data_IF_031104038495
#
_entry.id   IF_031104038495
#
_cell.length_a   1.000
_cell.length_b   1.000
_cell.length_c   1.000
_cell.angle_alpha   90.00
_cell.angle_beta   90.00
_cell.angle_gamma   90.00
#
_symmetry.space_group_name_H-M   'P 1'
#
loop_
_entity.id
_entity.type
_entity.pdbx_description
1 polymer ?
#
# COMPACT_ATOMS: atom_id res chain seq x y z
N UNK A 1 -22.00 11.36 39.82
CA UNK A 1 -22.60 9.94 38.70
C UNK A 1 -22.12 9.81 37.10
N UNK A 2 -20.82 9.39 37.13
CA UNK A 2 -20.10 9.16 36.05
C UNK A 2 -19.80 8.04 35.97
N UNK A 3 -20.02 7.18 34.91
CA UNK A 3 -20.31 5.88 35.03
C UNK A 3 -18.74 4.95 35.28
N UNK A 4 -18.11 4.49 35.84
CA UNK A 4 -17.15 3.39 36.02
C UNK A 4 -17.32 2.59 34.80
N UNK A 5 -16.38 3.12 33.79
CA UNK A 5 -16.13 1.95 32.83
C UNK A 5 -15.46 0.80 33.26
N UNK A 6 -16.00 -0.60 34.22
CA UNK A 6 -15.39 -1.58 33.76
C UNK A 6 -14.44 -2.08 33.27
N UNK A 7 -13.05 -1.93 32.94
CA UNK A 7 -11.86 -2.38 32.35
C UNK A 7 -11.86 -4.05 33.20
N UNK A 8 -12.17 -4.97 32.35
CA UNK A 8 -12.13 -6.15 32.55
C UNK A 8 -10.77 -6.98 32.07
N UNK A 9 -9.57 -6.15 32.49
CA UNK A 9 -8.64 -7.14 32.92
C UNK A 9 -9.06 -8.27 33.09
N UNK A 10 -8.69 -9.51 32.57
CA UNK A 10 -8.50 -10.75 33.07
C UNK A 10 -7.03 -11.05 33.32
N UNK A 11 -7.01 -11.26 34.73
CA UNK A 11 -5.44 -11.22 35.46
C UNK A 11 -5.12 -11.97 34.41
N UNK A 12 -3.93 -12.29 33.62
CA UNK A 12 -3.01 -12.91 33.08
C UNK A 12 -2.26 -13.84 34.43
N UNK A 13 -2.80 -14.54 34.55
CA UNK A 13 -1.81 -15.47 35.64
C UNK A 13 -0.79 -16.27 35.06
N UNK A 14 0.52 -15.99 35.08
CA UNK A 14 1.58 -16.70 34.18
C UNK A 14 1.87 -17.85 35.19
N UNK A 15 2.27 -19.51 34.25
CA UNK A 15 2.12 -20.33 35.46
C UNK A 15 2.88 -21.61 34.84
N UNK A 16 4.09 -21.88 35.38
CA UNK A 16 5.13 -22.85 34.91
C UNK A 16 5.15 -24.40 35.92
N UNK A 17 4.78 -25.33 34.88
CA UNK A 17 5.41 -26.92 35.18
C UNK A 17 6.70 -26.64 35.90
N UNK A 18 6.60 -27.36 37.04
CA UNK A 18 7.72 -27.72 37.53
C UNK A 18 8.32 -29.22 37.21
N UNK A 19 9.65 -29.42 37.78
CA UNK A 19 10.22 -31.21 37.53
C UNK A 19 9.32 -32.12 38.58
N UNK A 20 8.73 -31.37 39.20
CA UNK A 20 8.29 -32.24 40.28
C UNK A 20 6.53 -32.57 39.82
N UNK A 21 5.99 -32.25 38.30
CA UNK A 21 4.64 -32.23 38.34
C UNK A 21 4.04 -30.77 39.12
N UNK A 22 4.53 -30.25 39.81
CA UNK A 22 3.59 -29.02 40.45
C UNK A 22 3.67 -27.99 39.87
N UNK A 23 2.45 -27.04 39.88
CA UNK A 23 2.15 -26.03 39.32
C UNK A 23 2.34 -24.89 40.24
N UNK A 24 3.31 -24.19 39.63
CA UNK A 24 3.60 -22.85 40.38
C UNK A 24 3.21 -21.50 39.42
N UNK A 25 2.25 -20.67 40.14
CA UNK A 25 2.72 -19.43 39.43
C UNK A 25 3.85 -18.62 39.46
N UNK A 26 4.14 -17.79 38.47
CA UNK A 26 5.62 -16.48 38.23
C UNK A 26 5.33 -15.67 38.30
N UNK A 27 5.94 -14.82 39.63
CA UNK A 27 5.79 -13.26 39.47
C UNK A 27 7.01 -12.53 38.98
N UNK A 28 7.78 -13.22 37.54
CA UNK A 28 8.50 -12.52 37.27
C UNK A 28 7.98 -12.04 35.84
N UNK A 29 8.89 -11.36 35.08
CA UNK A 29 8.39 -11.14 33.61
C UNK A 29 8.34 -12.19 32.38
N UNK A 30 8.02 -12.99 32.12
CA UNK A 30 8.12 -13.57 30.87
C UNK A 30 8.41 -13.41 29.55
N UNK A 31 9.65 -13.20 28.78
CA UNK A 31 9.89 -13.08 28.03
C UNK A 31 9.75 -14.23 27.25
N UNK A 32 8.32 -14.09 26.26
CA UNK A 32 8.12 -15.16 25.00
C UNK A 32 8.58 -15.25 23.72
N UNK A 33 9.42 -15.92 23.37
CA UNK A 33 10.35 -15.70 22.03
C UNK A 33 9.20 -16.70 21.55
N UNK A 34 8.51 -15.80 20.39
CA UNK A 34 8.04 -17.07 18.97
C UNK A 34 8.87 -17.24 17.94
N UNK A 35 9.16 -17.90 17.85
CA UNK A 35 10.09 -18.39 16.46
C UNK A 35 9.42 -18.34 15.25
N UNK A 36 8.68 -17.28 14.84
CA UNK A 36 8.26 -16.86 13.72
C UNK A 36 9.07 -15.81 12.99
N UNK A 37 9.49 -15.93 11.74
CA UNK A 37 10.37 -14.67 11.07
C UNK A 37 9.56 -14.47 10.12
N UNK A 38 9.14 -13.15 9.71
CA UNK A 38 8.60 -12.18 8.64
C UNK A 38 9.91 -11.94 7.74
N UNK A 39 11.11 -12.48 7.38
CA UNK A 39 11.82 -12.11 6.59
C UNK A 39 13.29 -13.27 6.98
N UNK A 40 13.65 -13.52 5.79
CA UNK A 40 14.92 -14.26 6.15
C UNK A 40 16.38 -14.54 5.02
N UNK A 41 17.61 -14.53 5.23
CA UNK A 41 18.39 -14.26 4.00
C UNK A 41 18.87 -15.80 4.40
N UNK A 42 19.00 -16.85 3.17
CA UNK A 42 19.46 -17.93 3.10
C UNK A 42 20.15 -17.65 1.66
N UNK A 43 21.43 -18.28 2.01
CA UNK A 43 22.30 -18.57 0.97
C UNK A 43 22.47 -17.13 -0.20
N UNK A 44 22.12 -15.92 0.12
CA UNK A 44 22.17 -14.44 -0.26
C UNK A 44 21.06 -14.40 -1.11
N UNK A 45 19.49 -15.54 -0.56
CA UNK A 45 18.50 -15.19 -1.31
C UNK A 45 17.89 -14.62 -0.22
N UNK A 46 16.68 -13.44 -0.28
CA UNK A 46 15.64 -12.49 0.73
C UNK A 46 14.53 -13.65 0.46
N UNK A 47 14.03 -14.18 1.26
CA UNK A 47 13.00 -14.83 1.62
C UNK A 47 11.54 -14.20 2.74
N UNK A 48 11.19 -13.63 2.09
CA UNK A 48 9.38 -12.51 2.62
C UNK A 48 8.27 -13.85 2.59
N UNK A 49 7.98 -14.19 4.13
CA UNK A 49 6.79 -14.62 4.43
C UNK A 49 5.61 -13.71 4.34
N UNK A 50 6.14 -12.31 5.31
CA UNK A 50 5.05 -11.31 5.44
C UNK A 50 5.34 -10.05 4.55
N UNK A 51 4.90 -10.21 3.38
CA UNK A 51 5.11 -8.49 2.55
C UNK A 51 4.87 -7.18 3.75
N UNK A 52 3.70 -7.14 3.97
CA UNK A 52 3.19 -6.36 4.51
C UNK A 52 3.72 -5.57 5.42
N UNK A 53 4.85 -6.65 6.45
CA UNK A 53 5.17 -6.32 7.47
C UNK A 53 6.79 -5.51 6.63
N UNK A 54 7.19 -6.49 5.33
CA UNK A 54 8.34 -5.87 4.77
C UNK A 54 8.08 -4.14 4.11
N UNK A 55 6.55 -4.25 3.56
CA UNK A 55 6.61 -2.56 2.78
C UNK A 55 6.45 -1.52 4.34
N UNK A 56 6.26 -1.90 5.34
CA UNK A 56 5.69 -1.08 6.55
C UNK A 56 7.16 -0.56 7.05
N UNK A 57 7.90 -2.11 7.18
CA UNK A 57 9.12 -1.61 8.42
C UNK A 57 10.33 -0.85 7.22
N UNK A 58 10.29 -1.59 6.34
CA UNK A 58 11.80 -0.52 5.33
C UNK A 58 11.82 0.44 4.16
N UNK A 59 10.29 1.61 4.73
CA UNK A 59 10.21 2.38 3.85
C UNK A 59 9.49 2.72 2.60
N UNK A 60 9.10 1.30 2.36
CA UNK A 60 8.46 1.20 0.94
C UNK A 60 7.13 2.02 0.62
N UNK A 61 6.65 2.50 1.48
CA UNK A 61 5.69 3.49 0.83
C UNK A 61 6.34 4.53 0.81
N UNK A 62 7.32 5.06 1.43
CA UNK A 62 8.01 6.81 0.69
C UNK A 62 8.71 6.70 -1.09
N UNK A 63 8.68 5.35 -1.01
CA UNK A 63 9.03 4.78 -1.84
C UNK A 63 8.06 4.72 -3.61
N UNK A 64 6.84 4.04 -2.72
CA UNK A 64 6.14 3.75 -3.84
C UNK A 64 5.28 5.18 -3.82
N UNK A 65 5.28 6.53 -3.03
CA UNK A 65 4.49 7.71 -3.19
C UNK A 65 5.75 7.79 -3.88
N UNK A 66 6.84 8.27 -4.02
CA UNK A 66 7.70 8.85 -4.97
C UNK A 66 7.27 7.79 -6.68
N UNK A 67 7.52 7.24 -6.54
CA UNK A 67 6.84 6.63 -7.58
C UNK A 67 5.56 6.99 -8.49
N UNK A 68 4.67 7.00 -7.66
CA UNK A 68 3.30 7.17 -7.61
C UNK A 68 3.23 9.07 -8.30
N UNK A 69 3.58 9.90 -7.24
CA UNK A 69 4.17 11.18 -8.34
C UNK A 69 4.57 11.08 -9.17
N UNK A 70 5.79 10.83 -10.00
CA UNK A 70 6.40 10.86 -10.91
C UNK A 70 5.46 10.65 -12.00
N UNK A 71 4.73 9.25 -11.80
CA UNK A 71 3.64 8.71 -12.46
C UNK A 71 2.54 9.65 -12.85
N UNK A 72 1.90 10.62 -11.90
CA UNK A 72 1.22 11.43 -12.03
C UNK A 72 1.85 12.95 -12.94
N UNK A 73 2.71 13.14 -12.52
CA UNK A 73 3.70 13.95 -13.43
C UNK A 73 3.98 13.77 -14.67
N UNK A 74 4.07 12.47 -15.29
CA UNK A 74 3.89 11.85 -16.67
C UNK A 74 2.53 11.98 -17.03
N UNK A 75 1.70 11.67 -16.12
CA UNK A 75 0.12 11.87 -17.18
C UNK A 75 0.19 13.66 -16.75
N UNK A 76 0.47 14.29 -16.15
CA UNK A 76 -0.09 15.65 -16.51
C UNK A 76 0.84 16.24 -17.68
N UNK A 77 2.66 15.76 -17.88
CA UNK A 77 2.88 16.01 -19.32
C UNK A 77 2.01 15.92 -20.58
N UNK A 78 1.19 15.06 -20.57
CA UNK A 78 0.64 14.41 -21.40
C UNK A 78 -0.12 15.47 -21.91
N UNK A 79 -0.79 16.18 -20.91
CA UNK A 79 -1.26 17.73 -21.28
C UNK A 79 -3.21 16.90 -21.62
N UNK A 80 -3.54 15.68 -21.33
CA UNK A 80 -4.99 15.29 -21.80
C UNK A 80 -5.95 15.49 -20.58
N UNK A 81 -5.57 15.58 -18.92
CA UNK A 81 -6.25 15.55 -18.31
C UNK A 81 -6.21 17.10 -17.43
N UNK A 82 -7.38 17.45 -17.50
CA UNK A 82 -7.35 18.97 -17.00
C UNK A 82 -6.91 19.77 -15.79
N UNK A 83 -7.93 18.63 -15.01
CA UNK A 83 -7.19 18.73 -13.71
C UNK A 83 -6.80 17.71 -13.19
N UNK A 84 -5.37 17.53 -12.47
CA UNK A 84 -4.36 16.58 -12.02
C UNK A 84 -4.50 16.83 -10.25
N UNK A 85 -5.22 17.72 -9.84
CA UNK A 85 -5.09 17.98 -8.53
C UNK A 85 -5.64 16.99 -7.67
N UNK A 86 -6.69 16.38 -7.73
CA UNK A 86 -7.29 15.31 -6.91
C UNK A 86 -6.29 14.23 -7.18
N UNK A 87 -5.94 13.46 -8.22
CA UNK A 87 -4.92 12.88 -8.32
C UNK A 87 -3.31 12.98 -7.38
N UNK A 88 -3.22 13.99 -7.22
CA UNK A 88 -2.21 14.60 -6.81
C UNK A 88 -2.27 14.90 -5.28
N UNK A 89 -3.56 15.14 -4.78
CA UNK A 89 -4.13 14.82 -3.64
C UNK A 89 -3.94 13.60 -2.41
N UNK A 90 -4.07 12.38 -3.69
CA UNK A 90 -4.84 10.91 -2.98
C UNK A 90 -3.57 10.21 -3.19
N UNK A 91 -2.23 10.92 -3.59
CA UNK A 91 -1.31 9.68 -3.12
C UNK A 91 -0.71 9.45 -2.57
N UNK A 92 -1.27 10.08 -0.98
CA UNK A 92 -1.01 10.12 0.08
C UNK A 92 -1.21 8.21 0.85
N UNK A 93 -2.66 7.70 -0.13
CA UNK A 93 -3.30 6.48 -0.07
C UNK A 93 -2.40 5.51 -0.48
N UNK A 94 -1.75 4.22 0.25
CA UNK A 94 -0.96 3.57 -0.50
C UNK A 94 -2.01 2.50 -1.20
N UNK A 95 -2.97 2.67 -1.44
CA UNK A 95 -4.07 1.71 -2.28
C UNK A 95 -3.87 2.41 -3.81
N UNK A 96 -4.12 4.11 -3.18
CA UNK A 96 -4.13 4.85 -4.63
C UNK A 96 -3.20 4.99 -5.02
N UNK A 97 -1.68 5.02 -4.65
CA UNK A 97 -0.34 4.64 -5.25
C UNK A 97 0.15 3.49 -6.19
N UNK A 98 -0.56 2.42 -5.21
CA UNK A 98 0.03 1.24 -5.91
C UNK A 98 -0.54 1.18 -7.52
N UNK A 99 -2.05 1.42 -7.20
CA UNK A 99 -3.27 1.42 -8.70
C UNK A 99 -2.28 2.72 -9.77
N UNK A 100 -1.90 3.37 -9.27
CA UNK A 100 -1.08 4.34 -9.88
C UNK A 100 0.14 4.15 -10.69
N UNK A 101 0.86 3.74 -10.25
CA UNK A 101 2.35 3.11 -10.24
C UNK A 101 2.27 1.52 -11.26
N UNK A 102 0.93 0.87 -10.58
CA UNK A 102 0.74 -0.42 -11.77
C UNK A 102 0.33 -0.35 -13.30
N UNK A 103 -0.95 0.53 -12.59
CA UNK A 103 -1.15 1.17 -14.59
C UNK A 103 -0.01 2.08 -15.30
N UNK A 104 0.74 2.67 -14.68
CA UNK A 104 1.54 3.80 -15.65
C UNK A 104 2.79 2.48 -16.07
N UNK A 105 2.58 1.96 -14.94
CA UNK A 105 4.03 0.96 -15.37
C UNK A 105 4.13 -0.30 -17.08
N UNK A 106 2.77 -0.01 -16.39
CA UNK A 106 2.34 -1.55 -17.72
C UNK A 106 1.31 -0.71 -19.36
N UNK A 107 1.03 0.93 -18.75
CA UNK A 107 0.67 1.74 -20.11
C UNK A 107 1.00 1.84 -21.54
N UNK A 108 1.41 1.14 -22.19
CA UNK A 108 1.93 1.69 -23.42
C UNK A 108 1.23 3.32 -24.11
N UNK A 109 0.22 3.80 -23.62
CA UNK A 109 0.01 5.21 -23.60
C UNK A 109 0.42 6.13 -23.11
N UNK A 110 0.84 6.16 -22.09
CA UNK A 110 1.52 6.94 -21.31
C UNK A 110 3.09 6.88 -21.83
N UNK A 111 3.69 6.15 -22.50
CA UNK A 111 5.19 5.87 -22.80
C UNK A 111 5.38 6.29 -24.37
N UNK A 112 4.31 6.02 -25.05
CA UNK A 112 4.68 6.03 -26.39
C UNK A 112 3.54 7.14 -27.46
N UNK A 113 2.47 7.25 -26.97
CA UNK A 113 1.39 8.28 -27.56
C UNK A 113 1.38 9.69 -27.30
N UNK A 114 0.92 10.38 -28.70
CA UNK A 114 0.84 11.89 -28.14
C UNK A 114 -0.40 12.49 -27.73
N UNK A 115 -0.81 13.19 -27.50
CA UNK A 115 -2.03 13.71 -26.86
C UNK A 115 -2.69 14.13 -28.69
N UNK A 116 -2.19 14.24 -29.80
CA UNK A 116 -2.93 14.69 -30.70
C UNK A 116 -3.24 13.28 -31.76
N UNK A 117 -2.69 12.34 -31.18
CA UNK A 117 -3.19 10.71 -31.95
C UNK A 117 -4.28 10.53 -30.79
N UNK A 118 -4.38 10.95 -29.76
CA UNK A 118 -4.90 10.04 -28.93
C UNK A 118 -6.55 10.48 -29.08
N UNK A 119 -6.77 12.48 -29.28
CA UNK A 119 -7.59 12.95 -29.86
C UNK A 119 -8.57 12.55 -31.13
N UNK A 120 -7.36 12.45 -32.12
CA UNK A 120 -7.64 12.17 -32.94
C UNK A 120 -8.19 10.60 -33.14
N UNK A 121 -7.90 9.71 -32.64
CA UNK A 121 -8.82 8.23 -32.65
C UNK A 121 -9.92 8.54 -31.73
N UNK A 122 -10.01 9.77 -30.72
CA UNK A 122 -11.14 9.58 -30.50
C UNK A 122 -12.74 10.16 -30.87
N UNK A 123 -11.77 11.07 -32.09
CA UNK A 123 -12.65 11.91 -32.96
C UNK A 123 -13.20 10.98 -34.09
N UNK A 124 -12.28 10.02 -34.66
CA UNK A 124 -12.44 9.34 -36.04
C UNK A 124 -13.16 7.44 -35.16
N UNK A 125 -13.34 7.87 -33.78
CA UNK A 125 -13.78 6.40 -33.70
C UNK A 125 -15.58 6.53 -33.56
N UNK A 126 -16.12 5.24 -34.25
CA UNK A 126 -17.64 5.40 -34.25
C UNK A 126 -18.00 5.21 -33.17
N UNK A 127 -18.93 6.43 -32.56
CA UNK A 127 -20.01 5.95 -31.89
C UNK A 127 -20.05 5.84 -30.46
N UNK A 128 -19.59 5.01 -29.69
CA UNK A 128 -19.21 4.98 -28.24
C UNK A 128 -18.06 6.13 -27.88
N UNK A 129 -17.15 6.46 -27.60
CA UNK A 129 -16.51 7.29 -26.93
C UNK A 129 -16.43 8.88 -27.47
N UNK A 130 -16.63 8.87 -28.47
CA UNK A 130 -16.33 10.30 -28.88
C UNK A 130 -17.35 11.48 -28.60
N UNK A 131 -18.65 10.97 -27.80
CA UNK A 131 -19.64 11.87 -27.00
C UNK A 131 -19.23 11.66 -25.62
N UNK A 132 -18.64 10.81 -25.00
CA UNK A 132 -17.62 10.78 -23.59
C UNK A 132 -17.20 12.00 -23.19
N UNK A 133 -16.04 12.28 -23.83
CA UNK A 133 -14.76 13.27 -24.01
C UNK A 133 -15.03 14.64 -24.26
N UNK A 134 -15.00 15.89 -23.34
CA UNK A 134 -15.16 17.25 -23.84
C UNK A 134 -13.38 17.30 -23.45
N UNK A 135 -12.83 18.32 -24.77
CA UNK A 135 -12.01 18.80 -24.98
C UNK A 135 -11.95 20.37 -24.65
N UNK A 136 -11.15 20.85 -23.84
CA UNK A 136 -10.47 22.18 -24.01
C UNK A 136 -10.34 22.71 -25.26
N UNK A 137 -10.84 24.19 -26.00
CA UNK A 137 -9.86 24.09 -27.11
C UNK A 137 -8.66 24.54 -26.93
#
# INVERSE_FOLDING_TARGET
MKKETGENIKDKINIKLTSSNKITEVDDDIFKLNFDFDFMIVDGELYVKNLKKLESNFGFIKVLEKKATESVDTIDKLGIVQDISYLKSDITDTAIARKIVKVASKSIVLQKCKKEDIIKFINESKDKIKNQFKFDE
#
